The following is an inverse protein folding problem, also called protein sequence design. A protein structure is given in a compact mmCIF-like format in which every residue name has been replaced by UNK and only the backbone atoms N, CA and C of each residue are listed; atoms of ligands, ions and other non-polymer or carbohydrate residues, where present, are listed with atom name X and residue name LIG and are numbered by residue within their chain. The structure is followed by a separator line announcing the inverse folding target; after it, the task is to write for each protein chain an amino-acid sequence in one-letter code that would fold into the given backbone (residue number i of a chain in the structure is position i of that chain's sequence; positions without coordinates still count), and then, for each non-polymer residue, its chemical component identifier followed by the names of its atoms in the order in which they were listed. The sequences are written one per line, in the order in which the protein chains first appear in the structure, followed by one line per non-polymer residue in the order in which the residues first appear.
data_IF_389684527560
#
_entry.id   IF_389684527560
#
_cell.length_a   1.000
_cell.length_b   1.000
_cell.length_c   1.000
_cell.angle_alpha   90.00
_cell.angle_beta   90.00
_cell.angle_gamma   90.00
#
_symmetry.space_group_name_H-M   'P 1'
#
loop_
_entity.id
_entity.type
_entity.pdbx_description
1 polymer ?
#
# COMPACT_ATOMS: atom_id res chain seq x y z
N UNK A 1 -5.18 7.09 -21.37
CA UNK A 1 -4.80 6.40 -20.70
C UNK A 1 -3.69 6.59 -19.84
N UNK A 2 -3.35 6.37 -18.37
CA UNK A 2 -2.49 7.29 -17.96
C UNK A 2 -1.03 6.79 -17.71
N UNK A 3 0.09 7.01 -18.24
CA UNK A 3 1.59 6.85 -18.49
C UNK A 3 2.30 7.15 -16.82
N UNK A 4 2.94 5.83 -16.27
CA UNK A 4 3.67 6.04 -15.14
C UNK A 4 4.73 6.69 -15.42
N UNK A 5 5.27 7.05 -17.04
CA UNK A 5 6.73 8.03 -17.02
C UNK A 5 6.00 9.16 -17.47
N UNK A 6 6.82 10.20 -16.83
CA UNK A 6 6.19 11.49 -17.07
C UNK A 6 7.20 12.09 -17.62
N UNK A 7 6.98 13.67 -18.24
CA UNK A 7 7.58 14.17 -19.15
C UNK A 7 8.82 15.16 -18.19
N UNK A 8 7.84 15.57 -16.62
CA UNK A 8 8.51 16.67 -15.77
C UNK A 8 8.15 15.91 -14.72
N UNK A 9 9.43 16.70 -13.32
CA UNK A 9 9.16 15.71 -12.65
C UNK A 9 7.80 15.85 -11.43
N UNK A 10 7.60 15.37 -11.16
CA UNK A 10 6.19 15.04 -10.01
C UNK A 10 5.88 16.39 -9.34
N UNK A 11 4.67 16.82 -9.71
CA UNK A 11 4.37 18.62 -8.86
C UNK A 11 4.33 17.88 -7.68
N UNK A 12 4.14 18.99 -6.71
CA UNK A 12 3.97 18.36 -5.47
C UNK A 12 2.27 17.94 -5.02
N UNK A 13 2.02 17.05 -4.27
CA UNK A 13 0.66 16.81 -3.74
C UNK A 13 -0.21 17.53 -4.23
N UNK A 14 -1.20 17.45 -4.66
CA UNK A 14 -2.55 18.46 -5.12
C UNK A 14 -3.38 18.04 -3.64
N UNK A 15 -4.21 19.33 -3.24
CA UNK A 15 -5.18 18.83 -2.03
C UNK A 15 -5.95 17.30 -2.21
N UNK A 16 -6.54 16.30 -1.40
CA UNK A 16 -7.13 15.37 -1.20
C UNK A 16 -8.65 15.44 -2.24
N UNK A 17 -8.75 14.94 -3.29
CA UNK A 17 -9.87 14.51 -4.22
C UNK A 17 -10.90 14.50 -2.98
N UNK A 18 -12.12 15.18 -2.65
CA UNK A 18 -12.99 14.52 -1.54
C UNK A 18 -14.30 13.71 -2.70
N UNK A 19 -14.26 12.55 -2.84
CA UNK A 19 -15.60 12.05 -3.54
C UNK A 19 -16.51 12.07 -2.46
N UNK A 20 -18.13 13.18 -2.62
CA UNK A 20 -18.99 12.91 -1.59
C UNK A 20 -20.00 11.10 -2.34
N UNK A 21 -19.97 10.11 -1.70
CA UNK A 21 -20.75 9.04 -1.86
C UNK A 21 -21.89 9.33 -0.43
N UNK A 22 -23.13 8.68 -1.47
CA UNK A 22 -24.31 8.51 0.07
C UNK A 22 -24.36 7.15 0.16
N UNK A 23 -24.52 7.17 1.39
CA UNK A 23 -24.72 5.83 2.30
C UNK A 23 -23.21 5.71 3.10
N UNK A 24 -22.14 6.15 2.82
CA UNK A 24 -21.36 5.97 3.55
C UNK A 24 -21.12 6.19 4.95
N UNK A 25 -21.57 7.13 5.36
CA UNK A 25 -21.62 6.94 7.32
C UNK A 25 -22.15 5.75 7.64
N UNK A 26 -23.20 5.39 6.98
CA UNK A 26 -23.99 4.01 7.64
C UNK A 26 -23.12 2.86 6.94
N UNK A 27 -22.71 2.94 6.24
CA UNK A 27 -21.26 1.81 5.86
C UNK A 27 -20.69 1.59 6.53
N UNK A 28 -19.49 2.90 6.46
CA UNK A 28 -18.77 2.42 7.77
C UNK A 28 -19.30 2.31 9.29
N UNK A 29 -20.41 2.89 9.77
CA UNK A 29 -20.65 2.23 10.82
C UNK A 29 -21.51 1.34 10.90
N UNK A 30 -21.78 0.25 10.17
CA UNK A 30 -21.88 -1.55 9.91
C UNK A 30 -20.91 -2.24 9.75
N UNK A 31 -19.91 -1.50 9.23
CA UNK A 31 -18.46 -2.06 9.12
C UNK A 31 -18.03 -2.25 10.64
N UNK A 32 -17.80 -1.03 11.36
CA UNK A 32 -17.04 -0.64 12.68
C UNK A 32 -17.61 -0.82 13.98
N UNK A 33 -19.30 -1.29 13.67
CA UNK A 33 -19.95 -2.09 15.15
C UNK A 33 -19.43 -3.02 15.19
N UNK A 34 -18.79 -4.15 14.56
CA UNK A 34 -18.54 -5.34 15.02
C UNK A 34 -16.97 -5.02 16.25
N UNK A 35 -16.62 -4.16 15.52
CA UNK A 35 -15.06 -3.96 16.55
C UNK A 35 -15.76 -2.70 17.56
N UNK A 36 -16.93 -2.09 17.97
CA UNK A 36 -16.96 -1.47 18.46
C UNK A 36 -17.96 -2.38 20.07
N UNK A 37 -18.56 -3.38 19.21
CA UNK A 37 -19.28 -4.59 20.33
C UNK A 37 -18.15 -5.26 21.24
N UNK A 38 -17.15 -5.65 20.11
CA UNK A 38 -15.80 -6.18 20.81
C UNK A 38 -15.08 -4.86 22.22
N UNK A 39 -15.21 -4.12 22.15
CA UNK A 39 -15.09 -2.96 22.85
C UNK A 39 -15.93 -2.61 24.16
N UNK A 40 -16.83 -3.49 23.83
CA UNK A 40 -18.12 -3.26 24.97
C UNK A 40 -19.29 -2.09 24.31
N UNK A 41 -18.82 -1.13 23.44
CA UNK A 41 -20.16 -0.62 22.83
C UNK A 41 -20.98 -1.28 22.08
N UNK A 42 -22.54 -1.37 22.43
CA UNK A 42 -23.43 -1.72 21.56
C UNK A 42 -24.11 -0.51 20.73
N UNK A 43 -24.03 0.12 19.82
CA UNK A 43 -24.76 0.48 19.21
C UNK A 43 -26.53 0.97 19.07
N UNK A 44 -26.89 -0.55 19.34
CA UNK A 44 -28.49 -1.08 19.66
C UNK A 44 -28.98 -1.30 20.81
N UNK A 45 -28.27 -0.67 21.89
CA UNK A 45 -28.61 -0.30 23.02
C UNK A 45 -29.04 0.90 23.15
N UNK A 46 -30.28 0.97 23.77
CA UNK A 46 -31.04 2.43 23.85
C UNK A 46 -31.04 2.95 24.98
N UNK A 47 -30.30 2.05 26.44
CA UNK A 47 -30.63 1.98 27.78
C UNK A 47 -29.09 2.37 27.99
N UNK A 48 -27.80 2.06 27.49
CA UNK A 48 -26.63 1.63 28.01
C UNK A 48 -25.65 2.98 27.35
N UNK A 49 -26.05 3.50 26.11
CA UNK A 49 -25.33 4.49 25.50
C UNK A 49 -23.92 5.02 26.81
N UNK A 50 -22.75 4.79 26.13
CA UNK A 50 -21.37 5.62 26.69
C UNK A 50 -21.77 6.90 26.49
N UNK A 51 -20.80 7.65 27.39
CA UNK A 51 -20.48 9.35 27.00
C UNK A 51 -19.64 9.42 25.93
N UNK A 52 -19.90 10.73 25.23
CA UNK A 52 -19.44 11.03 24.41
C UNK A 52 -17.87 10.46 23.83
N UNK A 53 -16.72 10.89 24.98
CA UNK A 53 -15.59 11.11 24.51
C UNK A 53 -15.00 9.19 24.75
N UNK A 54 -16.08 8.41 25.51
CA UNK A 54 -15.57 6.96 25.81
C UNK A 54 -15.91 6.40 24.42
N UNK A 55 -17.33 7.13 23.60
CA UNK A 55 -17.49 6.52 22.18
C UNK A 55 -16.87 7.39 21.23
N UNK A 56 -16.10 8.55 21.23
CA UNK A 56 -14.72 8.85 20.40
C UNK A 56 -13.81 8.12 20.76
N UNK A 57 -13.24 7.79 21.64
CA UNK A 57 -12.31 6.99 21.77
C UNK A 57 -12.11 5.21 21.23
N UNK A 58 -13.19 4.92 21.43
CA UNK A 58 -13.90 3.58 20.77
C UNK A 58 -13.86 3.72 19.25
N UNK A 59 -14.37 4.61 18.75
CA UNK A 59 -14.52 5.02 17.50
C UNK A 59 -13.00 4.73 16.73
N UNK A 60 -12.23 5.94 16.94
CA UNK A 60 -10.65 5.90 16.87
C UNK A 60 -9.78 4.39 17.02
N UNK A 61 -9.97 3.86 17.50
CA UNK A 61 -9.19 2.29 18.24
C UNK A 61 -10.05 1.47 16.76
N UNK A 62 -11.31 1.35 16.70
CA UNK A 62 -11.83 0.45 15.95
C UNK A 62 -11.80 1.26 13.93
N UNK A 63 -11.72 2.45 14.22
CA UNK A 63 -10.94 2.65 12.85
C UNK A 63 -9.45 2.46 12.85
N UNK A 64 -8.85 2.42 13.47
CA UNK A 64 -7.43 2.40 13.48
C UNK A 64 -7.15 0.64 13.16
N UNK A 65 -7.60 0.09 13.56
CA UNK A 65 -7.93 -1.55 13.66
C UNK A 65 -8.60 -2.29 12.31
N UNK A 66 -9.28 -1.47 11.79
CA UNK A 66 -10.46 -1.57 10.04
C UNK A 66 -9.46 -1.20 9.20
N UNK A 67 -8.35 0.03 9.54
CA UNK A 67 -7.70 0.11 8.82
C UNK A 67 -6.36 -0.73 8.48
N UNK A 68 -5.83 -0.85 9.87
CA UNK A 68 -4.88 -2.25 10.14
C UNK A 68 -4.94 -3.31 9.51
N UNK A 69 -5.91 -3.86 9.52
CA UNK A 69 -6.85 -4.92 8.59
C UNK A 69 -6.58 -4.86 7.34
N UNK A 70 -7.22 -3.45 6.71
CA UNK A 70 -7.19 -3.01 5.03
C UNK A 70 -5.63 -3.02 4.58
N UNK A 71 -4.87 -3.03 5.46
CA UNK A 71 -3.36 -2.74 4.79
C UNK A 71 -2.89 -4.03 5.36
N UNK A 72 -3.30 -4.89 5.83
CA UNK A 72 -2.46 -6.38 6.69
C UNK A 72 -2.83 -7.27 5.56
N UNK A 73 -3.29 -7.75 4.04
CA UNK A 73 -3.99 -8.58 3.91
C UNK A 73 -3.35 -10.41 3.58
N UNK A 74 -4.52 -10.87 4.11
CA UNK A 74 -4.07 -12.37 4.13
C UNK A 74 -5.30 -13.23 3.41
N UNK A 75 -4.64 -14.23 3.21
CA UNK A 75 -5.08 -15.47 2.54
C UNK A 75 -5.70 -14.90 0.61
N UNK A 76 -6.89 -15.11 0.32
CA UNK A 76 -6.87 -14.96 -1.41
C UNK A 76 -6.56 -13.14 -1.28
N UNK A 77 -6.87 -12.26 -0.33
CA UNK A 77 -6.56 -10.84 -0.82
C UNK A 77 -4.90 -10.22 -0.63
N UNK A 78 -4.33 -11.37 -0.19
CA UNK A 78 -2.89 -11.10 -0.41
C UNK A 78 -2.64 -12.00 -1.53
N UNK A 79 -3.09 -12.63 -1.91
CA UNK A 79 -2.93 -13.61 -3.33
C UNK A 79 -3.06 -12.88 -4.36
N UNK A 80 -3.67 -11.75 -4.71
CA UNK A 80 -4.60 -10.64 -5.17
C UNK A 80 -3.77 -9.62 -5.45
N UNK A 81 -3.23 -9.33 -4.50
CA UNK A 81 -2.25 -7.56 -4.30
C UNK A 81 -0.89 -8.09 -4.44
N UNK A 82 -0.55 -9.10 -4.49
CA UNK A 82 0.65 -9.91 -4.73
C UNK A 82 1.16 -10.16 -6.27
N UNK A 83 -0.29 -10.85 -7.01
CA UNK A 83 -0.06 -10.77 -8.27
C UNK A 83 -0.06 -10.07 -9.05
N UNK A 84 -0.84 -8.79 -8.68
CA UNK A 84 -0.79 -7.40 -9.18
C UNK A 84 0.25 -6.68 -9.25
N UNK A 85 0.84 -6.62 -8.24
CA UNK A 85 2.22 -6.40 -7.99
C UNK A 85 3.31 -6.80 -8.22
N UNK A 86 3.43 -7.98 -8.81
CA UNK A 86 4.26 -8.93 -9.77
C UNK A 86 4.02 -8.13 -11.11
N UNK A 87 2.75 -8.75 -11.58
CA UNK A 87 2.48 -7.94 -12.76
C UNK A 87 3.34 -6.51 -13.14
N UNK A 88 2.53 -5.97 -12.11
CA UNK A 88 3.25 -4.06 -12.14
C UNK A 88 4.93 -4.11 -12.14
N UNK A 89 5.24 -4.98 -11.87
CA UNK A 89 6.97 -4.99 -11.44
C UNK A 89 7.44 -5.20 -12.56
N UNK A 90 6.93 -6.46 -13.19
CA UNK A 90 7.25 -7.11 -14.70
C UNK A 90 7.16 -6.00 -15.71
N UNK A 91 5.88 -5.61 -16.13
CA UNK A 91 5.67 -4.35 -16.71
C UNK A 91 6.89 -3.28 -17.02
N UNK A 92 6.69 -2.48 -15.68
CA UNK A 92 7.49 -1.89 -15.03
C UNK A 92 9.38 -1.66 -15.96
N UNK A 93 9.80 -3.46 -15.67
CA UNK A 93 11.05 -3.75 -16.02
C UNK A 93 11.21 -3.89 -17.24
N UNK A 94 9.96 -3.83 -18.04
CA UNK A 94 10.61 -4.03 -19.62
C UNK A 94 10.68 -2.97 -20.22
N UNK A 95 10.02 -2.18 -19.52
CA UNK A 95 9.59 -0.38 -19.97
C UNK A 95 8.21 -0.25 -20.25
N UNK A 96 7.66 -0.99 -20.64
CA UNK A 96 5.73 -0.81 -20.61
C UNK A 96 5.64 -0.37 -19.60
N UNK A 97 5.64 0.87 -19.01
CA UNK A 97 5.15 2.02 -18.41
C UNK A 97 3.51 2.38 -18.39
N UNK A 98 3.10 2.33 -19.56
CA UNK A 98 1.62 2.40 -19.83
C UNK A 98 0.79 1.35 -19.17
N UNK A 99 1.19 -0.22 -19.68
CA UNK A 99 0.59 -1.46 -19.26
C UNK A 99 0.76 -1.20 -17.61
N UNK A 100 1.90 -0.68 -17.51
CA UNK A 100 2.01 -0.97 -15.79
C UNK A 100 0.99 -0.36 -15.28
N UNK A 101 0.73 1.00 -15.59
CA UNK A 101 -0.51 1.61 -15.10
C UNK A 101 -1.77 1.01 -15.00
N UNK A 102 -1.79 0.58 -16.19
CA UNK A 102 -3.55 0.08 -16.60
C UNK A 102 -3.41 -1.30 -15.54
N UNK A 103 -2.55 -1.86 -15.05
CA UNK A 103 -2.64 -2.86 -13.93
C UNK A 103 -3.11 -2.22 -12.31
N UNK A 104 -1.91 -1.33 -12.09
CA UNK A 104 -2.90 -0.90 -11.24
C UNK A 104 -3.85 -0.05 -10.60
N UNK A 105 -4.30 0.20 -12.02
CA UNK A 105 -5.82 1.14 -11.80
C UNK A 105 -6.90 -0.13 -11.45
N UNK A 106 -6.21 -1.31 -11.71
CA UNK A 106 -7.28 -2.78 -11.20
C UNK A 106 -7.36 -2.71 -10.11
N UNK A 107 -6.31 -1.77 -9.32
CA UNK A 107 -6.47 -1.99 -7.81
C UNK A 107 -8.24 -1.17 -7.46
N UNK A 108 -9.32 -1.68 -6.74
CA UNK A 108 -10.08 -1.29 -6.65
C UNK A 108 -10.20 -0.40 -5.04
N UNK A 109 -10.93 0.61 -4.48
CA UNK A 109 -11.09 0.98 -2.78
C UNK A 109 -11.09 -0.20 -2.29
N UNK A 110 -12.62 -0.90 -2.64
CA UNK A 110 -12.59 -1.81 -1.72
C UNK A 110 -13.06 -3.18 -2.75
N UNK A 111 -13.37 -4.10 -1.98
CA UNK A 111 -13.58 -5.68 -2.48
C UNK A 111 -13.77 -6.17 -1.53
N UNK A 112 -15.30 -6.12 -1.37
CA UNK A 112 -16.19 -6.90 0.48
C UNK A 112 -16.11 -8.53 0.05
N UNK A 113 -16.11 -8.61 -1.52
CA UNK A 113 -16.26 -10.26 -1.84
C UNK A 113 -14.70 -10.48 -1.89
N UNK A 114 -13.24 -9.94 -1.97
CA UNK A 114 -12.02 -10.16 -2.13
C UNK A 114 -11.88 -11.15 -3.66
N UNK A 115 -12.67 -10.82 -4.83
CA UNK A 115 -12.11 -11.00 -5.78
C UNK A 115 -11.52 -10.12 -7.06
N UNK A 116 -11.40 -8.79 -6.39
CA UNK A 116 -10.18 -7.94 -6.80
C UNK A 116 -8.95 -7.56 -5.90
N UNK A 117 -8.01 -7.13 -6.29
CA UNK A 117 -6.93 -6.46 -5.40
C UNK A 117 -7.01 -5.03 -5.24
N UNK A 118 -7.30 -4.80 -3.58
CA UNK A 118 -7.21 -3.34 -3.27
C UNK A 118 -6.23 -2.64 -3.31
N UNK A 119 -6.58 -1.43 -3.33
CA UNK A 119 -4.84 0.07 -3.29
C UNK A 119 -4.55 -0.46 -2.05
N UNK A 120 -5.60 -0.42 -1.00
CA UNK A 120 -4.80 -0.96 0.49
C UNK A 120 -4.23 -2.26 1.11
N UNK A 121 -4.68 -3.44 0.10
CA UNK A 121 -3.67 -4.03 0.04
C UNK A 121 -2.47 -4.32 -0.51
N UNK A 122 -2.27 -3.90 -1.71
CA UNK A 122 -1.52 -3.77 -2.64
C UNK A 122 0.15 -2.23 -1.62
N UNK A 123 -0.29 -1.52 -1.09
CA UNK A 123 0.47 -0.32 -0.75
C UNK A 123 1.03 -1.65 1.06
N UNK A 124 -0.08 -1.80 1.60
CA UNK A 124 0.28 -2.67 2.55
C UNK A 124 1.24 -3.63 2.35
N UNK A 125 1.31 -5.01 1.50
CA UNK A 125 2.01 -5.64 1.05
C UNK A 125 3.51 -5.07 0.60
N UNK A 126 3.42 -4.37 0.06
CA UNK A 126 4.53 -4.03 -0.65
C UNK A 126 5.09 -3.10 0.46
N UNK A 127 4.82 -2.25 1.20
CA UNK A 127 5.38 -1.63 2.39
C UNK A 127 6.26 -3.02 3.11
N UNK A 128 5.20 -3.76 3.66
CA UNK A 128 5.88 -4.80 4.70
C UNK A 128 7.29 -5.75 3.71
N UNK A 129 6.96 -6.10 2.86
CA UNK A 129 7.84 -6.42 2.09
C UNK A 129 9.04 -5.54 1.92
N UNK A 130 9.26 -4.71 1.18
CA UNK A 130 10.27 -3.13 1.75
C UNK A 130 10.89 -3.22 2.99
N UNK A 131 10.35 -2.84 4.05
CA UNK A 131 10.76 -2.84 5.45
C UNK A 131 11.17 -4.16 5.55
N UNK A 132 10.95 -5.41 5.35
CA UNK A 132 11.83 -6.86 5.75
C UNK A 132 13.17 -6.87 4.74
N UNK A 133 12.91 -6.50 3.36
CA UNK A 133 13.79 -6.50 3.08
C UNK A 133 14.68 -5.35 2.97
N UNK A 134 14.35 -4.27 3.30
CA UNK A 134 15.74 -3.39 3.16
C UNK A 134 16.62 -3.18 4.29
N UNK A 135 15.69 -3.58 5.26
CA UNK A 135 16.17 -3.55 6.75
C UNK A 135 17.20 -4.59 6.84
N UNK A 136 17.61 -5.46 5.86
CA UNK A 136 18.20 -6.82 6.28
C UNK A 136 17.38 -8.23 7.39
N UNK A 137 16.32 -7.85 7.35
CA UNK A 137 15.54 -8.99 8.22
C UNK A 137 15.48 -9.96 7.54
N UNK A 138 15.06 -10.23 6.08
CA UNK A 138 14.54 -11.76 5.52
C UNK A 138 16.00 -12.28 5.10
N UNK A 139 16.39 -13.08 5.34
CA UNK A 139 17.20 -14.05 5.38
C UNK A 139 17.83 -14.57 3.57
N UNK A 140 16.53 -14.04 3.08
CA UNK A 140 16.84 -14.48 1.53
C UNK A 140 17.62 -13.00 0.74
N UNK A 141 16.66 -12.07 1.08
CA UNK A 141 17.69 -10.68 0.43
C UNK A 141 19.17 -10.49 0.84
N UNK A 142 19.61 -10.33 -0.43
CA UNK A 142 21.24 -9.87 -0.57
C UNK A 142 21.47 -8.49 0.27
N UNK A 143 22.74 -8.74 1.33
CA UNK A 143 23.23 -8.33 2.38
C UNK A 143 23.30 -6.68 1.80
N UNK A 144 23.74 -6.38 0.80
CA UNK A 144 24.04 -4.75 0.20
C UNK A 144 22.43 -4.35 -0.29
N UNK A 145 21.74 -5.04 -0.40
CA UNK A 145 20.41 -4.67 -1.01
C UNK A 145 20.06 -2.88 -0.76
N UNK A 146 19.72 -2.83 0.34
CA UNK A 146 19.61 -1.64 0.60
C UNK A 146 20.17 -0.25 0.33
N UNK A 147 21.64 -0.32 0.31
CA UNK A 147 22.64 0.23 -0.11
C UNK A 147 22.44 0.27 -2.31
N UNK A 148 22.17 -0.31 -2.78
CA UNK A 148 21.97 -0.61 -3.97
C UNK A 148 20.59 -0.53 -4.60
N UNK A 149 19.96 -0.53 -4.12
CA UNK A 149 18.55 0.42 -4.66
C UNK A 149 18.14 1.90 -4.76
N UNK A 150 18.27 1.84 -6.06
CA UNK A 150 18.06 2.90 -6.72
C UNK A 150 16.65 3.05 -7.53
N UNK A 151 15.73 4.59 -7.46
CA UNK A 151 14.27 4.15 -8.64
C UNK A 151 15.56 4.11 -9.92
N UNK A 152 14.57 3.56 -11.06
CA UNK A 152 14.72 3.98 -12.50
C UNK A 152 14.76 5.07 -12.49
N UNK A 153 16.14 5.75 -13.19
CA UNK A 153 16.25 7.39 -14.23
C UNK A 153 14.95 7.35 -14.31
N UNK A 154 15.14 8.74 -14.67
CA UNK A 154 13.39 9.49 -15.40
C UNK A 154 12.26 10.09 -14.26
N UNK A 155 11.25 10.33 -14.55
CA UNK A 155 10.03 10.87 -14.09
C UNK A 155 9.30 9.86 -13.89
N UNK A 156 8.68 10.11 -12.38
CA UNK A 156 7.60 8.86 -12.30
C UNK A 156 6.67 9.61 -11.76
N UNK A 157 5.43 8.54 -12.09
CA UNK A 157 4.28 8.82 -11.40
C UNK A 157 4.35 8.06 -9.99
N UNK A 158 4.35 8.89 -8.81
CA UNK A 158 4.77 8.19 -7.20
C UNK A 158 6.19 8.38 -7.23
N UNK A 159 7.19 8.87 -8.17
CA UNK A 159 8.24 9.21 -7.90
C UNK A 159 8.81 9.93 -6.13
N UNK A 160 7.96 10.82 -5.82
CA UNK A 160 8.04 11.57 -4.53
C UNK A 160 7.80 10.41 -3.16
N UNK A 161 6.73 9.61 -3.53
CA UNK A 161 6.27 8.54 -2.70
C UNK A 161 6.90 7.17 -2.85
N UNK A 162 7.70 6.71 -3.38
CA UNK A 162 8.63 5.85 -3.72
C UNK A 162 9.82 6.55 -3.07
N UNK A 163 10.06 7.86 -2.92
CA UNK A 163 11.69 7.65 -2.78
C UNK A 163 11.36 7.86 -1.39
N UNK A 164 10.08 8.54 -0.50
CA UNK A 164 9.76 8.50 1.03
C UNK A 164 10.29 7.10 1.44
N UNK A 165 9.16 6.42 1.07
CA UNK A 165 8.78 4.83 0.94
C UNK A 165 10.46 3.99 1.34
N UNK A 166 11.50 4.56 0.28
CA UNK A 166 12.57 3.52 0.13
C UNK A 166 13.85 4.51 1.09
N UNK A 167 13.32 5.57 1.74
CA UNK A 167 13.75 6.17 3.12
C UNK A 167 13.50 5.79 4.61
N UNK A 168 12.63 5.41 4.55
CA UNK A 168 11.75 4.47 5.53
C UNK A 168 12.10 3.31 5.57
N UNK A 169 11.72 2.85 4.54
CA UNK A 169 11.74 0.83 4.66
C UNK A 169 13.19 0.43 5.04
N UNK A 170 14.65 1.01 4.50
CA UNK A 170 15.83 1.01 4.93
C UNK A 170 15.78 1.15 6.54
N UNK A 171 14.71 1.71 7.32
CA UNK A 171 14.88 1.53 8.85
C UNK A 171 13.85 1.11 9.43
N UNK A 172 12.96 -0.08 8.31
CA UNK A 172 11.91 -1.05 8.54
C UNK A 172 10.53 -0.02 9.51
N UNK A 173 10.64 1.41 8.84
CA UNK A 173 9.50 2.37 9.53
C UNK A 173 8.41 2.65 8.11
N UNK A 174 8.41 2.19 7.07
CA UNK A 174 7.35 2.29 5.92
C UNK A 174 5.72 1.99 6.06
N UNK A 175 6.01 0.81 6.79
CA UNK A 175 4.67 0.85 7.12
C UNK A 175 4.16 1.27 8.39
N UNK A 176 5.11 1.43 9.33
CA UNK A 176 4.76 2.01 10.50
C UNK A 176 4.05 3.80 10.35
N UNK A 177 4.83 4.10 9.16
CA UNK A 177 4.91 5.45 8.65
C UNK A 177 3.81 5.67 7.86
N UNK A 178 2.42 4.90 7.51
CA UNK A 178 1.76 4.39 6.30
C UNK A 178 0.77 5.71 6.50
N UNK A 179 0.32 6.21 7.92
CA UNK A 179 -0.51 7.22 7.99
C UNK A 179 -0.15 8.43 7.38
N UNK A 180 1.00 9.27 8.17
CA UNK A 180 1.74 10.12 7.68
C UNK A 180 2.49 9.68 5.78
N UNK A 181 2.62 8.86 5.15
CA UNK A 181 2.59 8.84 4.14
C UNK A 181 1.60 8.95 2.98
N UNK A 182 0.59 8.69 3.23
CA UNK A 182 -1.13 8.74 2.95
C UNK A 182 -1.59 10.11 3.04
N UNK A 183 -1.20 11.22 4.60
CA UNK A 183 -1.69 11.63 4.21
C UNK A 183 -0.64 13.09 3.58
N UNK A 184 0.38 12.78 3.07
CA UNK A 184 1.30 13.82 2.70
C UNK A 184 1.51 13.53 1.26
N UNK A 185 1.01 12.07 0.64
CA UNK A 185 1.42 11.53 -1.17
C UNK A 185 -0.30 11.45 -1.56
N UNK A 186 -1.12 11.15 -0.85
CA UNK A 186 -2.43 10.71 -1.73
C UNK A 186 -2.45 9.19 -1.88
N UNK A 187 -3.56 8.51 -1.74
CA UNK A 187 -3.26 7.08 -2.28
C UNK A 187 -3.08 6.57 -3.58
N UNK A 188 -3.59 7.36 -4.42
CA UNK A 188 -2.93 7.25 -5.49
C UNK A 188 -1.50 7.10 -5.90
N UNK A 189 -0.81 7.85 -5.17
CA UNK A 189 0.91 8.51 -5.59
C UNK A 189 1.06 7.53 -4.81
N UNK A 190 0.86 7.05 -3.39
CA UNK A 190 1.12 5.74 -2.67
C UNK A 190 0.96 4.41 -3.47
N UNK A 191 -0.24 4.06 -4.49
CA UNK A 191 0.69 2.72 -5.07
C UNK A 191 1.23 2.48 -5.70
N UNK A 192 1.36 3.55 -6.81
CA UNK A 192 2.11 3.66 -8.05
C UNK A 192 3.20 3.90 -7.14
N UNK A 193 3.79 4.82 -6.11
CA UNK A 193 5.46 4.94 -5.65
C UNK A 193 5.63 3.60 -4.78
N UNK A 194 4.66 2.72 -4.53
CA UNK A 194 5.30 0.96 -3.66
C UNK A 194 5.33 0.41 -4.72
N UNK A 195 4.57 0.31 -5.84
CA UNK A 195 5.26 -0.57 -7.19
C UNK A 195 6.07 -0.07 -7.62
N UNK A 196 6.81 1.09 -7.60
CA UNK A 196 8.01 1.59 -8.32
C UNK A 196 9.30 1.21 -7.19
N UNK A 197 8.94 1.37 -5.90
CA UNK A 197 9.95 1.21 -4.75
C UNK A 197 10.22 -0.39 -4.63
N UNK A 198 9.52 -1.22 -5.40
CA UNK A 198 9.55 -2.57 -5.24
C UNK A 198 10.07 -2.97 -6.39
N UNK A 199 9.34 -2.62 -7.30
CA UNK A 199 10.47 -2.86 -8.99
C UNK A 199 11.96 -2.25 -9.14
N UNK A 200 12.32 -1.13 -8.09
CA UNK A 200 13.91 -0.43 -7.80
C UNK A 200 14.31 -1.45 -6.86
N UNK A 201 13.68 -2.07 -6.05
CA UNK A 201 13.99 -3.05 -5.42
C UNK A 201 14.55 -4.75 -5.57
N UNK A 202 13.80 -5.14 -6.54
CA UNK A 202 13.67 -6.37 -7.36
C UNK A 202 15.13 -6.32 -8.20
N UNK A 203 14.96 -4.93 -9.05
CA UNK A 203 16.03 -4.46 -9.67
C UNK A 203 17.72 -4.82 -9.36
N UNK A 204 17.85 -3.92 -8.47
CA UNK A 204 18.69 -3.96 -7.58
C UNK A 204 19.18 -5.60 -7.14
N UNK A 205 18.42 -6.40 -6.15
CA UNK A 205 18.27 -7.67 -5.91
C UNK A 205 19.03 -8.68 -7.16
N UNK A 206 18.02 -8.08 -8.43
CA UNK A 206 18.36 -9.11 -9.46
C UNK A 206 19.74 -8.98 -10.01
N UNK A 207 20.03 -7.79 -10.28
CA UNK A 207 21.55 -7.17 -10.26
C UNK A 207 22.65 -7.98 -9.56
N UNK A 208 22.59 -8.26 -8.36
CA UNK A 208 22.85 -8.73 -7.04
C UNK A 208 23.33 -10.62 -7.08
N UNK A 209 21.73 -11.33 -7.59
CA UNK A 209 21.91 -12.60 -7.51
C UNK A 209 22.17 -13.05 -8.74
N UNK A 210 22.47 -12.43 -9.88
CA UNK A 210 22.67 -12.35 -10.90
C UNK A 210 21.50 -13.71 -11.55
N UNK A 211 20.14 -13.02 -10.94
CA UNK A 211 18.57 -13.76 -10.92
C UNK A 211 17.90 -12.91 -12.03
N UNK A 212 17.21 -13.38 -13.12
CA UNK A 212 16.20 -12.28 -13.62
C UNK A 212 15.35 -11.78 -12.93
N UNK A 213 14.16 -10.96 -12.81
CA UNK A 213 13.56 -10.26 -12.31
C UNK A 213 12.33 -11.19 -12.48
N UNK A 214 12.17 -11.92 -13.16
CA UNK A 214 10.98 -12.59 -13.51
C UNK A 214 11.07 -13.88 -12.47
N UNK A 215 12.37 -13.97 -12.16
CA UNK A 215 12.53 -15.17 -11.44
C UNK A 215 12.95 -15.03 -9.71
N UNK A 216 12.78 -13.55 -9.41
CA UNK A 216 12.43 -12.85 -8.31
C UNK A 216 10.90 -12.42 -7.71
N UNK A 217 10.39 -12.58 -8.45
CA UNK A 217 8.72 -11.78 -8.43
C UNK A 217 7.83 -13.05 -7.74
N UNK A 218 8.56 -14.53 -7.39
CA UNK A 218 8.02 -15.32 -5.99
C UNK A 218 8.29 -14.90 -4.60
N UNK A 219 9.50 -14.21 -4.52
CA UNK A 219 9.29 -13.64 -3.16
C UNK A 219 8.34 -12.69 -3.35
N UNK A 220 7.48 -12.64 -3.90
CA UNK A 220 6.51 -11.11 -3.50
C UNK A 220 4.93 -11.90 -2.93
N UNK A 221 5.30 -13.34 -2.84
CA UNK A 221 3.66 -13.70 -2.23
C UNK A 221 4.24 -14.11 -0.85
#
# INVERSE_FOLDING_TARGET
MADMHRHDPEPPPGPPRIEHRSGMADEMLREIAPLLAEEGIDLDDADGAPDLETLQAAMTRAIERQNMTLFTPVGHARELAAATLQAAIAAISDGDTAHAAAILEQAQPESPDNTAPTVAACIGLALGLLDDWLSGNDPHAPTALAQQTRLPAGHWLGERAATDILALARKRRAFRSLDTLMTRQGGQHMLYGSALALTATIRAWSLQSDTPVNGLTHHVH
#
